data_IF_607691852388
#
_entry.id   IF_607691852388
#
_cell.length_a   1.000
_cell.length_b   1.000
_cell.length_c   1.000
_cell.angle_alpha   90.00
_cell.angle_beta   90.00
_cell.angle_gamma   90.00
#
_symmetry.space_group_name_H-M   'P 1'
#
loop_
_entity.id
_entity.type
_entity.pdbx_description
1 polymer ?
#
# COMPACT_ATOMS: atom_id res chain seq x y z
N UNK A 1 20.44 8.72 -5.40
CA UNK A 1 19.21 7.25 -3.95
C UNK A 1 18.23 7.29 -5.28
N UNK A 2 17.29 6.11 -4.52
CA UNK A 2 16.04 5.70 -5.66
C UNK A 2 15.14 6.18 -4.90
N UNK A 3 14.41 6.70 -5.83
CA UNK A 3 13.10 7.81 -5.01
C UNK A 3 11.82 6.96 -5.34
N UNK A 4 10.88 6.96 -4.13
CA UNK A 4 9.37 5.84 -4.67
C UNK A 4 8.71 6.20 -5.56
N UNK A 5 7.97 5.39 -6.05
CA UNK A 5 6.67 5.50 -7.60
C UNK A 5 6.34 6.92 -7.34
N UNK A 6 5.77 7.79 -7.91
CA UNK A 6 4.79 8.77 -7.70
C UNK A 6 3.55 8.40 -8.27
N UNK A 7 2.90 8.56 -7.85
CA UNK A 7 1.01 8.08 -7.47
C UNK A 7 0.33 8.92 -9.04
N UNK A 8 0.47 8.37 -10.33
CA UNK A 8 -0.57 9.58 -11.34
C UNK A 8 -1.98 9.35 -11.04
N UNK A 9 -2.88 8.73 -10.35
CA UNK A 9 -4.19 8.80 -10.32
C UNK A 9 -4.68 7.82 -9.19
N UNK A 10 -5.36 8.23 -8.22
CA UNK A 10 -5.82 7.05 -7.25
C UNK A 10 -7.57 7.29 -7.35
N UNK A 11 -8.36 5.82 -7.45
CA UNK A 11 -9.70 5.93 -7.37
C UNK A 11 -10.11 4.59 -6.80
N UNK A 12 -10.91 4.28 -6.66
CA UNK A 12 -11.68 3.51 -5.85
C UNK A 12 -11.01 1.89 -6.15
N UNK A 13 -10.53 1.29 -5.91
CA UNK A 13 -10.09 -0.15 -5.89
C UNK A 13 -8.85 0.34 -6.82
N UNK A 14 -8.26 1.05 -7.33
CA UNK A 14 -7.49 1.16 -8.06
C UNK A 14 -6.22 2.50 -7.93
N UNK A 15 -4.75 2.25 -8.08
CA UNK A 15 -4.38 3.04 -7.83
C UNK A 15 -3.08 2.81 -9.01
N UNK A 16 -2.79 3.70 -9.84
CA UNK A 16 -1.72 4.10 -10.91
C UNK A 16 -0.34 4.58 -10.78
N UNK A 17 0.82 4.24 -11.35
CA UNK A 17 1.83 5.02 -10.45
C UNK A 17 2.63 5.48 -12.38
N UNK A 18 3.33 6.64 -12.64
CA UNK A 18 3.38 7.45 -13.41
C UNK A 18 4.78 6.57 -14.13
N UNK A 19 5.87 6.65 -12.98
CA UNK A 19 7.18 6.56 -13.25
C UNK A 19 7.83 5.37 -12.74
N UNK A 20 6.85 4.18 -12.94
CA UNK A 20 7.20 2.54 -13.10
C UNK A 20 6.64 1.51 -13.12
N UNK A 21 7.29 1.22 -14.43
CA UNK A 21 7.19 0.56 -15.33
C UNK A 21 6.67 -1.00 -14.84
N UNK A 22 7.31 -1.14 -13.77
CA UNK A 22 7.45 -2.38 -12.77
C UNK A 22 6.41 -2.51 -11.99
N UNK A 23 5.39 -1.56 -11.81
CA UNK A 23 4.09 -1.82 -11.16
C UNK A 23 2.95 -1.57 -11.37
N UNK A 24 2.25 -2.95 -11.72
CA UNK A 24 1.05 -3.02 -12.14
C UNK A 24 -0.22 -2.02 -11.65
N UNK A 25 -1.17 -1.76 -11.96
CA UNK A 25 -2.13 -0.86 -11.73
C UNK A 25 -2.75 -2.05 -10.59
N UNK A 26 -3.57 -1.55 -9.25
CA UNK A 26 -4.32 -2.47 -8.46
C UNK A 26 -4.78 -1.67 -7.03
N UNK A 27 -5.22 -2.37 -6.10
CA UNK A 27 -5.79 -1.62 -4.89
C UNK A 27 -5.18 -1.41 -3.95
N UNK A 28 -4.16 -2.18 -3.52
CA UNK A 28 -3.52 -1.67 -2.08
C UNK A 28 -2.03 -2.01 -2.46
N UNK A 29 -1.09 -1.30 -1.80
CA UNK A 29 0.21 -1.54 -2.50
C UNK A 29 1.43 -0.82 -1.18
N UNK A 30 2.38 -1.48 -1.21
CA UNK A 30 3.27 -1.20 -0.50
C UNK A 30 4.24 -0.72 -1.38
N UNK A 31 5.18 0.57 -0.66
CA UNK A 31 5.41 1.19 -1.86
C UNK A 31 7.17 1.96 -0.69
N UNK A 32 8.04 2.04 -1.13
CA UNK A 32 8.85 2.53 -0.85
C UNK A 32 10.06 2.14 -1.92
N UNK A 33 11.90 3.32 -1.87
CA UNK A 33 12.28 4.01 -2.72
C UNK A 33 13.13 2.69 -3.85
N UNK A 34 12.60 2.76 -4.73
CA UNK A 34 13.16 2.09 -5.89
C UNK A 34 11.58 1.00 -6.39
N UNK A 35 10.74 1.35 -5.67
CA UNK A 35 9.57 0.44 -6.29
C UNK A 35 8.29 -0.06 -5.12
N UNK A 36 7.71 -1.65 -5.40
CA UNK A 36 6.65 -1.26 -4.48
C UNK A 36 6.13 -2.70 -5.17
N UNK A 37 4.96 -3.25 -3.74
CA UNK A 37 4.25 -4.19 -4.43
C UNK A 37 2.90 -4.10 -4.03
N UNK A 38 1.95 -5.04 -4.35
CA UNK A 38 0.90 -5.03 -4.01
C UNK A 38 0.57 -5.34 -2.34
N UNK A 39 -0.18 -5.18 -1.93
CA UNK A 39 -0.19 -5.71 -0.26
C UNK A 39 -1.63 -6.38 -0.36
N UNK A 40 -1.06 -7.60 -0.10
CA UNK A 40 -2.20 -8.62 0.45
C UNK A 40 -2.30 -8.84 1.83
N UNK A 41 -3.65 -8.52 2.59
CA UNK A 41 -3.64 -8.24 3.54
C UNK A 41 -4.12 -9.46 4.35
N UNK A 42 -4.05 -10.84 3.68
CA UNK A 42 -4.15 -12.61 3.87
C UNK A 42 -2.63 -12.39 4.62
N UNK A 43 -1.50 -11.96 4.15
CA UNK A 43 -0.49 -12.41 4.82
C UNK A 43 0.22 -12.14 6.34
N UNK A 44 -0.72 -10.83 6.66
CA UNK A 44 -0.76 -10.58 8.17
C UNK A 44 -1.87 -10.85 8.54
N UNK A 45 -3.31 -11.14 8.29
CA UNK A 45 -3.96 -11.02 8.89
C UNK A 45 -5.10 -9.79 8.66
N UNK A 46 -4.67 -8.70 8.33
CA UNK A 46 -5.15 -7.25 7.89
C UNK A 46 -6.50 -7.42 7.77
N UNK A 47 -7.40 -6.50 8.32
CA UNK A 47 -9.13 -5.99 8.27
C UNK A 47 -8.76 -4.37 8.50
N UNK A 48 -10.23 -4.09 8.53
CA UNK A 48 -10.82 -2.64 8.75
C UNK A 48 -10.59 -2.79 10.69
N UNK A 49 -10.74 -3.72 11.23
CA UNK A 49 -10.33 -3.92 12.73
C UNK A 49 -9.73 -5.20 13.07
N UNK A 50 -8.72 -5.23 13.71
CA UNK A 50 -8.21 -4.20 14.85
C UNK A 50 -7.66 -3.16 13.14
N UNK A 51 -7.01 -3.47 11.80
CA UNK A 51 -6.78 -2.44 10.78
C UNK A 51 -5.24 -3.18 10.84
N UNK A 52 -4.34 -2.25 10.73
CA UNK A 52 -2.84 -2.58 9.65
C UNK A 52 -1.99 -3.29 11.09
N UNK A 53 -1.37 -4.56 10.59
CA UNK A 53 -0.62 -5.06 11.85
C UNK A 53 1.00 -4.72 11.59
N UNK A 54 1.88 -5.05 12.56
CA UNK A 54 2.96 -4.80 12.56
C UNK A 54 3.59 -5.34 11.63
N UNK A 55 3.23 -6.83 11.27
CA UNK A 55 4.10 -7.35 10.08
C UNK A 55 3.81 -7.21 8.88
N UNK A 56 2.97 -5.52 8.49
CA UNK A 56 2.49 -5.16 7.19
C UNK A 56 3.56 -4.23 7.01
N UNK A 57 4.55 -3.68 8.05
CA UNK A 57 5.77 -2.59 7.97
C UNK A 57 6.66 -2.70 8.47
N UNK A 58 7.19 -4.37 9.06
CA UNK A 58 8.72 -4.87 9.56
C UNK A 58 8.90 -5.29 8.50
N UNK A 59 8.63 -5.66 7.50
CA UNK A 59 9.04 -6.26 5.94
C UNK A 59 9.47 -5.19 5.48
N UNK A 60 9.12 -3.96 5.24
CA UNK A 60 9.40 -2.46 4.87
C UNK A 60 10.85 -1.45 5.36
N UNK A 61 10.76 -1.86 7.25
CA UNK A 61 11.88 -1.20 8.01
C UNK A 61 12.98 -2.06 8.16
N UNK A 62 12.84 -3.41 7.94
CA UNK A 62 14.16 -4.24 7.92
C UNK A 62 14.73 -4.42 6.69
N UNK A 63 14.11 -4.05 5.59
CA UNK A 63 14.95 -4.04 3.91
C UNK A 63 15.76 -2.58 3.99
N UNK A 64 15.57 -1.55 5.03
CA UNK A 64 16.30 -0.72 5.15
C UNK A 64 15.71 0.90 3.81
N UNK A 65 14.66 0.46 4.29
CA UNK A 65 13.84 1.93 3.18
C UNK A 65 13.23 3.00 4.28
N UNK A 66 13.87 3.37 3.79
CA UNK A 66 13.89 4.97 4.69
C UNK A 66 12.78 5.45 4.09
N UNK A 67 11.29 5.85 5.16
CA UNK A 67 10.27 6.46 4.60
C UNK A 67 9.55 5.55 3.82
N UNK A 68 9.36 4.34 3.85
CA UNK A 68 7.94 3.50 3.65
C UNK A 68 6.69 4.12 3.41
N UNK A 69 5.74 4.20 2.43
CA UNK A 69 4.16 4.50 2.54
C UNK A 69 3.63 2.61 2.27
N UNK A 70 2.40 2.34 3.14
CA UNK A 70 1.43 1.68 2.83
C UNK A 70 0.06 2.80 2.32
N UNK A 71 -0.35 2.20 0.70
CA UNK A 71 -1.16 3.04 0.34
C UNK A 71 -2.52 1.71 0.37
N UNK A 72 -3.57 2.22 1.15
CA UNK A 72 -4.95 1.61 1.12
C UNK A 72 -5.82 2.65 -0.24
N UNK A 73 -6.64 2.02 -0.99
CA UNK A 73 -7.81 2.56 -1.46
C UNK A 73 -9.07 2.04 -1.17
N UNK A 74 -9.26 2.24 -0.17
CA UNK A 74 -11.02 1.92 -0.09
C UNK A 74 -11.22 3.16 0.74
N UNK A 75 -12.47 3.47 0.28
CA UNK A 75 -13.68 4.13 0.87
C UNK A 75 -13.62 3.81 2.39
N UNK A 76 -13.42 4.79 3.24
CA UNK A 76 -15.02 4.90 4.38
C UNK A 76 -15.97 4.79 3.69
N UNK A 77 -16.69 3.63 4.31
CA UNK A 77 -18.18 3.64 4.48
C UNK A 77 -18.28 3.66 5.80
N UNK A 78 -19.57 4.59 5.99
CA UNK A 78 -20.12 4.66 7.44
C UNK A 78 -20.93 3.59 7.56
N UNK A 79 -20.23 2.48 8.35
CA UNK A 79 -20.98 1.24 8.48
C UNK A 79 -21.10 1.52 10.08
N UNK A 80 -21.45 2.31 10.51
CA UNK A 80 -22.14 2.30 11.76
C UNK A 80 -23.59 2.76 11.24
N UNK A 81 -24.22 1.32 11.01
CA UNK A 81 -25.49 1.02 10.98
C UNK A 81 -26.18 -0.44 10.42
N UNK A 82 -25.37 -1.53 11.10
CA UNK A 82 -26.38 -2.41 11.64
C UNK A 82 -26.37 -2.89 12.54
#
# INVERSE_FOLDING_TARGET
MMSPPTISSISWGRIQFSDSDNLPEGKDYKVYPGGGRPWDWNETGTRHSPGVQIGDVEELVTKGNINPFLLICESWRDEESV
#
